data_IF_830713648243
#
_entry.id   IF_830713648243
#
_cell.length_a   1.000
_cell.length_b   1.000
_cell.length_c   1.000
_cell.angle_alpha   90.00
_cell.angle_beta   90.00
_cell.angle_gamma   90.00
#
_symmetry.space_group_name_H-M   'P 1'
#
loop_
_entity.id
_entity.type
_entity.pdbx_description
1 polymer ?
#
# COMPACT_ATOMS: atom_id res chain seq x y z
N UNK A 1 26.82 20.34 5.96
CA UNK A 1 26.84 18.74 5.81
C UNK A 1 25.81 17.93 6.49
N UNK A 2 26.13 18.28 8.17
CA UNK A 2 25.41 17.37 9.20
C UNK A 2 23.98 17.71 9.25
N UNK A 3 23.80 18.86 9.24
CA UNK A 3 22.60 19.91 9.37
C UNK A 3 21.35 19.02 8.02
N UNK A 4 22.04 19.13 7.24
CA UNK A 4 21.20 18.95 5.70
C UNK A 4 20.71 17.14 6.30
N UNK A 5 21.63 16.47 6.45
CA UNK A 5 21.29 15.17 6.06
C UNK A 5 20.27 14.70 7.68
N UNK A 6 20.29 16.00 8.48
CA UNK A 6 19.14 15.74 9.81
C UNK A 6 17.49 16.27 9.11
N UNK A 7 18.14 17.24 8.70
CA UNK A 7 16.68 17.91 8.02
C UNK A 7 16.02 16.13 6.86
N UNK A 8 16.68 16.36 6.04
CA UNK A 8 16.55 14.73 4.85
C UNK A 8 15.59 14.00 5.71
N UNK A 9 16.29 13.46 7.04
CA UNK A 9 16.51 12.12 7.90
C UNK A 9 14.60 12.61 8.98
N UNK A 10 14.24 13.92 9.12
CA UNK A 10 12.95 14.14 9.77
C UNK A 10 11.68 14.35 8.95
N UNK A 11 12.77 14.52 7.09
CA UNK A 11 11.56 14.63 6.50
C UNK A 11 11.16 13.11 6.14
N UNK A 12 11.85 12.37 5.95
CA UNK A 12 11.61 10.53 5.56
C UNK A 12 10.82 10.46 6.43
N UNK A 13 11.42 10.69 8.10
CA UNK A 13 10.70 10.25 8.81
C UNK A 13 9.18 10.79 8.94
N UNK A 14 8.99 12.27 8.88
CA UNK A 14 7.87 12.80 9.02
C UNK A 14 6.86 12.44 7.85
N UNK A 15 7.16 12.12 6.64
CA UNK A 15 6.82 10.94 5.55
C UNK A 15 6.23 9.48 6.06
N UNK A 16 7.56 9.04 6.52
CA UNK A 16 7.05 7.54 6.98
C UNK A 16 5.75 7.90 8.15
N UNK A 17 5.90 8.66 9.03
CA UNK A 17 5.18 8.69 9.99
C UNK A 17 3.55 9.52 9.20
N UNK A 18 3.12 10.18 8.21
CA UNK A 18 2.31 10.27 7.35
C UNK A 18 1.28 9.49 6.79
N UNK A 19 2.16 8.49 6.20
CA UNK A 19 1.99 7.30 5.59
C UNK A 19 1.49 5.97 6.22
N UNK A 20 2.22 6.30 7.84
CA UNK A 20 1.96 5.39 8.72
C UNK A 20 0.24 5.58 9.21
N UNK A 21 0.09 6.80 9.23
CA UNK A 21 -1.20 8.04 10.25
C UNK A 21 -2.31 7.76 8.50
N UNK A 22 -1.98 7.81 7.68
CA UNK A 22 -3.02 7.26 6.39
C UNK A 22 -3.17 5.87 6.77
N UNK A 23 -2.90 4.72 7.17
CA UNK A 23 -2.90 3.25 7.62
C UNK A 23 -4.19 3.26 8.40
N UNK A 24 -4.10 4.35 9.54
CA UNK A 24 -4.72 4.37 10.60
C UNK A 24 -6.19 4.57 10.55
N UNK A 25 -6.63 5.55 9.13
CA UNK A 25 -7.73 5.83 8.98
C UNK A 25 -8.61 4.83 8.20
N UNK A 26 -9.49 3.99 8.90
CA UNK A 26 -9.99 3.14 8.15
C UNK A 26 -10.81 3.69 7.19
N UNK A 27 -11.23 2.81 5.85
CA UNK A 27 -11.60 2.89 5.06
C UNK A 27 -11.75 4.11 3.94
N UNK A 28 -10.00 4.54 4.16
CA UNK A 28 -8.71 5.72 3.14
C UNK A 28 -8.52 4.60 1.79
N UNK A 29 -8.82 3.79 1.57
CA UNK A 29 -8.16 2.61 0.50
C UNK A 29 -9.02 1.76 0.42
N UNK A 30 -9.50 1.46 -0.51
CA UNK A 30 -10.40 0.29 -0.83
C UNK A 30 -9.46 -0.90 -1.70
N UNK A 31 -7.95 -0.56 -2.22
CA UNK A 31 -7.06 -1.09 -2.47
C UNK A 31 -5.57 -1.07 -1.66
N UNK A 32 -4.64 -2.15 -1.42
CA UNK A 32 -3.73 -1.95 -1.47
C UNK A 32 -2.63 -2.48 -1.85
N UNK A 33 -1.27 -1.67 -2.55
CA UNK A 33 -0.21 -1.86 -3.40
C UNK A 33 0.68 -2.40 -2.65
N UNK A 34 0.57 -3.96 -2.41
CA UNK A 34 1.91 -5.06 -2.55
C UNK A 34 3.56 -4.62 -3.13
N UNK A 35 4.32 -3.92 -2.23
CA UNK A 35 5.36 -3.72 -3.07
C UNK A 35 6.72 -5.42 -2.62
N UNK A 36 7.25 -6.10 -3.42
CA UNK A 36 7.49 -7.38 -3.32
C UNK A 36 6.41 -8.57 -2.46
N UNK A 37 5.68 -8.61 -3.75
CA UNK A 37 4.63 -9.57 -2.93
C UNK A 37 5.12 -10.92 -2.97
N UNK A 38 4.70 -11.91 -1.95
CA UNK A 38 4.80 -13.14 -1.88
C UNK A 38 4.99 -14.09 -3.33
N UNK A 39 5.00 -14.81 -3.48
CA UNK A 39 4.60 -15.89 -4.75
C UNK A 39 3.18 -16.70 -4.67
N UNK A 40 2.89 -17.09 -3.46
CA UNK A 40 1.79 -17.13 -2.56
C UNK A 40 0.57 -15.91 -2.48
N UNK A 41 0.68 -14.88 -2.81
CA UNK A 41 -0.18 -13.76 -2.23
C UNK A 41 -1.43 -14.02 -2.23
N UNK A 42 -1.95 -14.56 -3.31
CA UNK A 42 -3.74 -15.14 -3.48
C UNK A 42 -4.40 -16.11 -2.49
N UNK A 43 -3.20 -17.18 -1.87
CA UNK A 43 -3.13 -18.29 -1.20
C UNK A 43 -3.23 -17.75 0.13
N UNK A 44 -2.37 -16.47 0.76
CA UNK A 44 -1.85 -16.02 1.72
C UNK A 44 -3.43 -14.77 2.34
N UNK A 45 -3.95 -14.75 1.25
CA UNK A 45 -5.19 -13.42 1.39
C UNK A 45 -6.40 -14.21 -0.02
N UNK A 46 -7.06 -14.89 0.44
CA UNK A 46 -7.95 -15.82 -0.19
C UNK A 46 -9.49 -14.98 -0.45
N UNK A 47 -9.83 -13.75 0.88
CA UNK A 47 -10.78 -12.82 0.41
C UNK A 47 -10.09 -11.70 -0.47
N UNK A 48 -8.47 -11.37 -0.52
CA UNK A 48 -8.13 -10.42 -1.57
C UNK A 48 -8.35 -10.25 -2.97
N UNK A 49 -8.93 -9.29 -3.63
CA UNK A 49 -9.20 -9.44 -5.37
C UNK A 49 -7.93 -9.18 -6.03
N UNK A 50 -7.82 -9.27 -6.97
CA UNK A 50 -6.04 -9.05 -7.16
C UNK A 50 -6.65 -8.38 -8.73
N UNK A 51 -6.52 -6.86 -8.68
CA UNK A 51 -6.46 -5.65 -9.21
C UNK A 51 -5.24 -5.43 -10.34
N UNK A 52 -4.08 -5.33 -9.97
CA UNK A 52 -2.94 -5.83 -10.53
C UNK A 52 -2.16 -6.31 -10.20
N UNK A 53 -1.05 -6.97 -11.30
CA UNK A 53 0.25 -7.65 -10.56
C UNK A 53 1.16 -7.36 -11.60
N UNK A 54 2.24 -6.59 -11.04
CA UNK A 54 3.90 -7.24 -11.82
C UNK A 54 4.95 -8.03 -10.98
N UNK A 55 6.00 -8.63 -11.57
CA UNK A 55 6.95 -9.06 -10.95
C UNK A 55 7.39 -8.36 -9.36
N UNK A 56 7.17 -7.44 -9.54
CA UNK A 56 7.89 -6.37 -8.09
C UNK A 56 6.74 -6.06 -7.80
N UNK A 57 5.66 -5.56 -7.83
CA UNK A 57 4.40 -5.48 -7.18
C UNK A 57 2.55 -6.15 -7.18
N UNK A 58 1.81 -5.83 -6.67
CA UNK A 58 0.65 -6.31 -6.86
C UNK A 58 -0.05 -5.32 -5.60
N UNK A 59 -1.20 -5.31 -6.74
CA UNK A 59 -2.12 -4.30 -6.35
C UNK A 59 -3.52 -5.43 -5.73
N UNK A 60 -4.22 -5.31 -4.53
CA UNK A 60 -4.64 -6.14 -4.18
C UNK A 60 -6.15 -5.26 -3.48
N UNK A 61 -6.97 -5.40 -3.74
CA UNK A 61 -8.13 -4.73 -3.33
C UNK A 61 -9.30 -5.35 -2.49
N UNK A 62 -9.85 -5.05 -1.52
CA UNK A 62 -10.88 -5.75 -0.32
C UNK A 62 -10.39 -6.50 0.47
N UNK A 63 -8.86 -6.01 1.15
CA UNK A 63 -8.20 -6.20 1.98
C UNK A 63 -7.77 -4.95 3.25
N UNK A 64 -7.35 -4.96 3.81
CA UNK A 64 -6.27 -4.32 4.77
C UNK A 64 -5.13 -3.94 4.43
N UNK A 65 -4.36 -3.46 4.73
CA UNK A 65 -2.65 -3.01 5.32
C UNK A 65 -2.14 -4.19 6.02
N UNK A 66 -2.88 -4.02 7.48
CA UNK A 66 -2.64 -4.68 8.62
C UNK A 66 -2.80 -6.41 8.48
N UNK A 67 -4.12 -6.65 7.40
CA UNK A 67 -3.80 -8.27 7.27
C UNK A 67 -2.34 -8.89 5.77
N UNK A 68 -2.69 -7.66 5.16
CA UNK A 68 -1.19 -8.43 4.19
C UNK A 68 -0.01 -8.73 5.07
N UNK A 69 -0.15 -7.30 6.16
CA UNK A 69 1.21 -7.54 7.39
C UNK A 69 1.45 -8.73 8.35
N UNK A 70 -0.15 -8.90 8.86
CA UNK A 70 -0.34 -10.07 9.18
C UNK A 70 -0.04 -11.62 8.78
N UNK A 71 -0.37 -12.21 7.26
CA UNK A 71 -0.45 -12.72 6.71
C UNK A 71 1.25 -13.20 5.66
N UNK A 72 1.69 -11.62 5.90
CA UNK A 72 3.70 -12.19 5.31
C UNK A 72 3.32 -12.05 3.95
N UNK A 73 2.46 -11.57 3.41
CA UNK A 73 1.89 -11.39 1.97
C UNK A 73 2.60 -10.52 1.00
N UNK A 74 3.68 -9.59 1.58
CA UNK A 74 4.20 -9.02 1.13
C UNK A 74 5.63 -8.34 2.18
N UNK A 75 6.29 -7.09 1.40
CA UNK A 75 7.63 -6.94 2.36
C UNK A 75 7.39 -5.22 2.63
N UNK A 76 6.44 -4.50 1.91
CA UNK A 76 5.98 -3.52 2.24
C UNK A 76 4.42 -2.94 1.40
N UNK A 77 3.32 -2.51 2.27
CA UNK A 77 2.23 -2.42 1.50
C UNK A 77 1.92 -0.84 1.80
N UNK A 78 1.56 -0.42 0.79
CA UNK A 78 0.93 1.66 0.72
C UNK A 78 -0.66 1.29 0.29
N UNK A 79 -0.82 2.02 0.88
CA UNK A 79 -2.77 2.43 0.83
C UNK A 79 -2.52 2.85 -0.73
N UNK A 80 -3.41 2.31 -1.62
CA UNK A 80 -3.25 1.91 -2.78
C UNK A 80 -5.06 2.78 -3.11
N UNK A 81 -4.98 3.81 -2.33
CA UNK A 81 -6.68 4.51 -2.31
C UNK A 81 -6.10 6.12 -2.19
N UNK A 82 -5.59 6.68 -3.17
CA UNK A 82 -6.26 7.59 -3.54
C UNK A 82 -7.25 7.99 -4.38
N UNK A 83 -8.35 8.25 -3.52
CA UNK A 83 -9.93 8.84 -3.95
C UNK A 83 -9.83 8.94 -5.72
N UNK A 84 -8.53 9.54 -6.38
CA UNK A 84 -7.85 10.28 -7.19
C UNK A 84 -7.66 9.38 -8.38
N UNK A 85 -7.41 8.23 -7.94
CA UNK A 85 -6.37 7.25 -9.02
C UNK A 85 -7.78 6.33 -10.02
N UNK A 86 -9.15 6.53 -9.53
CA UNK A 86 -10.24 6.08 -10.28
C UNK A 86 -10.15 6.63 -11.55
N UNK A 87 -10.19 5.58 -12.54
CA UNK A 87 -10.31 5.81 -13.80
C UNK A 87 -11.54 6.07 -13.79
N UNK A 88 -12.13 7.28 -14.42
CA UNK A 88 -13.88 7.37 -14.42
C UNK A 88 -14.27 6.67 -15.44
N UNK A 89 -14.98 5.89 -14.90
CA UNK A 89 -15.92 5.10 -16.30
C UNK A 89 -16.24 5.58 -17.50
N UNK A 90 -15.54 5.28 -18.32
CA UNK A 90 -15.92 5.20 -19.54
C UNK A 90 -17.39 5.67 -20.10
N UNK A 91 -17.55 6.73 -20.57
CA UNK A 91 -19.31 7.08 -20.94
C UNK A 91 -19.52 6.11 -22.11
N UNK A 92 -20.70 5.36 -21.47
CA UNK A 92 -21.08 4.84 -22.73
C UNK A 92 -22.03 5.66 -23.27
#
# INVERSE_FOLDING_TARGET
MRRVAAYALALALGWLALMAGGMFIPGAAPSALVIAPAPDLLARLPEARLVHATRLTATVSNVSAAEVYRKGAGLLVLPAGLPLCMIPPEPR
#
